data_IF_245418784422
#
_entry.id   IF_245418784422
#
_cell.length_a   1.000
_cell.length_b   1.000
_cell.length_c   1.000
_cell.angle_alpha   90.00
_cell.angle_beta   90.00
_cell.angle_gamma   90.00
#
_symmetry.space_group_name_H-M   'P 1'
#
loop_
_entity.id
_entity.type
_entity.pdbx_description
1 polymer ?
#
# COMPACT_ATOMS: atom_id res chain seq x y z
N UNK A 1 -17.28 56.86 -1.17
CA UNK A 1 -17.73 56.07 -0.40
C UNK A 1 -17.62 54.80 -1.07
N UNK A 2 -16.55 54.04 -1.55
CA UNK A 2 -15.99 53.52 -2.04
C UNK A 2 -14.87 52.26 -1.90
N UNK A 3 -13.93 52.86 -0.86
CA UNK A 3 -13.23 52.39 -0.69
C UNK A 3 -13.38 51.13 0.75
N UNK A 4 -14.43 51.06 1.30
CA UNK A 4 -14.45 50.44 2.03
C UNK A 4 -15.32 48.60 1.40
N UNK A 5 -16.06 49.10 0.54
CA UNK A 5 -16.83 48.11 -0.39
C UNK A 5 -15.29 47.35 -1.07
N UNK A 6 -14.52 47.67 -1.66
CA UNK A 6 -13.48 47.07 -2.02
C UNK A 6 -12.18 46.28 -1.16
N UNK A 7 -12.30 46.67 -0.10
CA UNK A 7 -11.93 45.73 1.00
C UNK A 7 -12.79 44.73 1.60
N UNK A 8 -13.92 44.81 1.66
CA UNK A 8 -14.54 43.55 1.89
C UNK A 8 -14.72 42.65 0.70
N UNK A 9 -14.71 43.31 -0.61
CA UNK A 9 -14.89 42.23 -1.83
C UNK A 9 -13.33 41.85 -1.51
N UNK A 10 -12.50 42.28 -1.37
CA UNK A 10 -10.92 41.44 -1.03
C UNK A 10 -10.99 40.78 -0.12
N UNK A 11 -11.34 40.64 1.01
CA UNK A 11 -11.72 39.84 2.31
C UNK A 11 -12.25 38.81 1.64
N UNK A 12 -13.54 38.76 1.44
CA UNK A 12 -14.38 38.01 0.57
C UNK A 12 -13.73 36.89 -0.02
N UNK A 13 -13.11 37.39 -1.01
CA UNK A 13 -12.33 37.10 -2.51
C UNK A 13 -11.14 36.16 -1.63
N UNK A 14 -10.38 36.51 -0.74
CA UNK A 14 -8.99 35.99 0.51
C UNK A 14 -9.79 34.57 0.89
N UNK A 15 -10.53 34.79 1.90
CA UNK A 15 -11.49 33.91 2.24
C UNK A 15 -12.30 33.10 1.46
N UNK A 16 -12.67 33.04 0.26
CA UNK A 16 -13.56 32.13 -0.54
C UNK A 16 -12.05 30.86 -1.10
N UNK A 17 -10.61 32.38 -1.90
CA UNK A 17 -9.69 31.56 -2.14
C UNK A 17 -9.23 30.79 -1.19
N UNK A 18 -9.04 31.25 -0.01
CA UNK A 18 -8.50 30.24 1.11
C UNK A 18 -9.51 28.49 1.52
N UNK A 19 -10.96 28.85 1.30
CA UNK A 19 -11.71 28.10 1.14
C UNK A 19 -11.83 27.26 0.09
N UNK A 20 -11.00 27.73 -1.01
CA UNK A 20 -11.49 27.05 -1.98
C UNK A 20 -10.00 25.92 -2.00
N UNK A 21 -8.39 26.73 -1.91
CA UNK A 21 -7.94 25.81 -1.31
C UNK A 21 -7.66 24.90 0.13
N UNK A 22 -7.93 25.26 0.69
CA UNK A 22 -9.03 24.31 1.85
C UNK A 22 -10.06 22.99 1.25
N UNK A 23 -10.19 23.24 0.39
CA UNK A 23 -11.23 21.97 -0.58
C UNK A 23 -10.55 21.01 -1.77
N UNK A 24 -9.74 22.35 -2.04
CA UNK A 24 -9.33 21.63 -3.02
C UNK A 24 -7.74 20.69 -3.14
N UNK A 25 -7.82 19.99 -2.38
CA UNK A 25 -6.64 18.99 -1.72
C UNK A 25 -6.30 18.00 -2.65
N UNK A 26 -6.90 18.48 -3.62
CA UNK A 26 -6.70 17.32 -4.98
C UNK A 26 -5.35 17.86 -5.93
N UNK A 27 -4.06 17.58 -5.09
CA UNK A 27 -2.95 17.56 -5.79
C UNK A 27 -2.80 16.16 -5.53
N UNK A 28 -2.52 15.82 -7.31
CA UNK A 28 -2.37 13.84 -7.78
C UNK A 28 -0.66 14.44 -8.00
N UNK A 29 -0.20 14.36 -6.71
CA UNK A 29 1.20 14.33 -6.40
C UNK A 29 1.83 12.92 -7.13
N UNK A 30 2.31 13.09 -8.01
CA UNK A 30 3.26 11.87 -8.75
C UNK A 30 4.41 12.12 -7.84
N UNK A 31 4.23 11.40 -6.17
CA UNK A 31 5.19 11.24 -5.43
C UNK A 31 6.43 9.89 -6.00
N UNK A 32 6.61 9.65 -6.60
CA UNK A 32 8.13 8.48 -6.64
C UNK A 32 8.79 8.74 -5.43
N UNK A 33 8.07 8.35 -4.61
CA UNK A 33 8.80 7.83 -3.14
C UNK A 33 8.85 6.80 -2.72
N UNK A 34 10.00 6.11 -2.42
CA UNK A 34 9.94 4.63 -1.94
C UNK A 34 8.57 4.40 -1.04
N UNK A 35 7.71 3.72 -1.30
CA UNK A 35 6.10 3.58 -0.76
C UNK A 35 6.67 2.72 0.40
N UNK A 36 7.73 1.73 0.52
CA UNK A 36 8.44 0.85 1.66
C UNK A 36 9.65 0.66 1.53
N UNK A 37 10.45 1.29 2.67
CA UNK A 37 11.47 1.28 2.54
C UNK A 37 12.04 0.49 3.45
N UNK A 38 12.20 -1.05 2.85
CA UNK A 38 12.91 -2.16 3.92
C UNK A 38 14.13 -2.35 3.42
N UNK A 39 14.93 -2.64 4.77
CA UNK A 39 16.26 -3.46 4.73
C UNK A 39 16.12 -5.04 4.65
N UNK A 40 15.90 -5.09 3.51
CA UNK A 40 15.81 -7.28 3.02
C UNK A 40 16.78 -7.96 3.89
N UNK A 41 17.98 -7.02 4.70
CA UNK A 41 18.88 -7.99 5.25
C UNK A 41 18.73 -7.70 6.95
N UNK A 42 17.71 -7.19 7.53
CA UNK A 42 17.12 -7.20 8.88
C UNK A 42 16.02 -7.78 8.71
N UNK A 43 15.33 -8.49 7.61
CA UNK A 43 13.96 -9.09 8.09
C UNK A 43 13.97 -10.42 8.66
N UNK A 44 13.26 -10.39 9.39
CA UNK A 44 13.57 -11.61 10.19
C UNK A 44 12.09 -12.57 10.30
N UNK A 45 11.00 -11.87 10.21
CA UNK A 45 9.46 -12.36 9.75
C UNK A 45 8.90 -11.93 8.94
N UNK A 46 7.92 -12.25 8.15
CA UNK A 46 6.86 -11.90 7.38
C UNK A 46 5.57 -12.81 7.70
N UNK A 47 4.57 -11.54 7.88
CA UNK A 47 3.41 -12.69 8.36
C UNK A 47 2.10 -11.98 7.20
N UNK A 48 1.86 -12.71 6.62
CA UNK A 48 0.86 -12.33 5.16
C UNK A 48 -0.71 -12.73 5.72
N UNK A 49 -2.06 -12.08 6.29
CA UNK A 49 -3.02 -11.61 5.82
C UNK A 49 -3.90 -12.10 5.12
N UNK A 50 -3.91 -13.44 3.82
CA UNK A 50 -5.13 -13.40 3.07
C UNK A 50 -6.65 -12.71 3.52
N UNK A 51 -6.89 -12.29 2.10
CA UNK A 51 -8.47 -11.83 2.00
C UNK A 51 -9.45 -12.78 2.46
N UNK A 52 -10.28 -12.24 3.51
CA UNK A 52 -10.99 -13.02 4.21
C UNK A 52 -10.50 -14.28 5.20
N UNK A 53 -10.71 -13.88 6.19
CA UNK A 53 -10.74 -14.79 7.64
C UNK A 53 -10.54 -16.62 7.14
N UNK A 54 -11.01 -16.85 6.13
CA UNK A 54 -10.99 -18.42 6.05
C UNK A 54 -9.91 -18.47 5.35
N UNK A 55 -8.73 -18.12 4.83
CA UNK A 55 -7.57 -18.88 4.89
C UNK A 55 -6.69 -18.31 6.45
N UNK A 56 -5.56 -19.21 6.27
CA UNK A 56 -4.49 -18.93 7.61
C UNK A 56 -3.54 -18.57 7.55
N UNK A 57 -3.37 -17.75 8.32
CA UNK A 57 -1.93 -16.63 8.10
C UNK A 57 -0.72 -17.74 7.78
N UNK A 58 0.16 -17.26 6.77
CA UNK A 58 0.89 -17.76 6.04
C UNK A 58 2.31 -16.83 7.13
N UNK A 59 2.91 -17.10 7.86
CA UNK A 59 3.95 -16.96 8.49
C UNK A 59 4.88 -17.19 8.18
N UNK A 60 6.50 -16.78 7.53
CA UNK A 60 7.28 -16.81 6.96
C UNK A 60 8.73 -16.36 8.31
N UNK A 61 9.32 -17.19 8.77
CA UNK A 61 10.17 -16.72 10.28
C UNK A 61 11.71 -17.10 9.66
N UNK A 62 12.62 -16.27 9.22
CA UNK A 62 14.09 -16.82 9.90
C UNK A 62 14.79 -17.71 10.71
N UNK A 63 15.19 -18.93 10.19
CA UNK A 63 15.87 -19.59 11.79
C UNK A 63 17.20 -20.13 10.96
N UNK A 64 17.77 -19.04 11.66
CA UNK A 64 19.52 -18.67 11.20
C UNK A 64 19.72 -19.02 9.14
N UNK A 65 20.37 -19.76 8.80
CA UNK A 65 20.38 -19.44 7.41
C UNK A 65 19.10 -20.09 6.18
N UNK A 66 17.94 -20.66 7.01
CA UNK A 66 16.96 -21.15 6.49
C UNK A 66 15.71 -20.64 7.14
N UNK A 67 14.84 -20.52 5.92
CA UNK A 67 13.65 -19.72 6.27
C UNK A 67 12.26 -20.83 6.54
N UNK A 68 11.32 -20.81 7.39
CA UNK A 68 10.69 -21.77 7.30
C UNK A 68 9.03 -20.88 7.10
N UNK A 69 8.13 -21.77 6.36
CA UNK A 69 6.79 -21.12 6.11
C UNK A 69 6.21 -21.48 6.78
N UNK A 70 5.06 -21.55 7.33
CA UNK A 70 3.90 -21.60 8.58
C UNK A 70 2.64 -21.66 7.91
N UNK A 71 1.87 -22.25 7.64
CA UNK A 71 0.37 -22.16 7.23
C UNK A 71 -0.65 -22.49 8.18
N UNK A 72 -1.24 -22.73 9.24
CA UNK A 72 -1.76 -23.59 9.88
C UNK A 72 -0.58 -24.57 10.83
N UNK A 73 -1.38 -25.52 10.73
CA UNK A 73 -0.82 -26.99 11.42
C UNK A 73 0.81 -27.52 10.12
N UNK A 74 0.74 -26.59 9.04
CA UNK A 74 2.25 -26.97 8.27
C UNK A 74 3.37 -26.30 8.20
N UNK A 75 4.46 -26.93 7.71
CA UNK A 75 5.52 -25.86 8.09
C UNK A 75 6.21 -26.12 7.05
N UNK A 76 7.11 -25.81 5.97
CA UNK A 76 7.82 -26.36 5.37
C UNK A 76 9.01 -25.49 5.20
N UNK A 77 9.92 -26.16 5.27
CA UNK A 77 11.42 -25.11 4.39
C UNK A 77 11.12 -24.81 3.70
N UNK A 78 11.26 -23.35 3.35
CA UNK A 78 11.46 -22.33 2.37
C UNK A 78 13.12 -22.10 2.16
N UNK A 79 13.31 -22.86 1.17
CA UNK A 79 14.66 -22.06 0.60
C UNK A 79 15.23 -20.73 0.41
N UNK A 80 16.21 -20.33 0.44
CA UNK A 80 16.71 -19.27 0.35
C UNK A 80 16.44 -18.54 -1.32
N UNK A 81 16.62 -19.32 -2.29
CA UNK A 81 16.19 -19.30 -3.70
C UNK A 81 14.89 -19.09 -4.24
N UNK A 82 14.00 -19.14 -2.72
CA UNK A 82 12.28 -18.68 -3.12
C UNK A 82 12.41 -17.23 -2.77
N UNK A 83 12.82 -17.42 -1.36
CA UNK A 83 12.14 -15.73 -1.12
C UNK A 83 13.24 -14.44 -0.88
N UNK A 84 14.44 -14.87 -1.73
CA UNK A 84 15.11 -13.87 -2.26
C UNK A 84 14.21 -13.39 -3.43
N UNK A 85 13.80 -13.64 -4.33
CA UNK A 85 12.69 -12.87 -5.53
C UNK A 85 11.72 -12.20 -4.70
N UNK A 86 11.20 -12.85 -3.97
CA UNK A 86 9.88 -11.92 -3.10
C UNK A 86 10.28 -10.66 -2.15
N UNK A 87 11.40 -11.04 -1.59
CA UNK A 87 12.13 -9.81 -0.37
C UNK A 87 12.71 -8.85 -1.99
N UNK A 88 12.83 -9.02 -3.29
CA UNK A 88 13.53 -8.01 -3.99
C UNK A 88 12.49 -7.19 -4.96
N UNK A 89 11.44 -8.13 -4.95
CA UNK A 89 10.10 -7.62 -5.07
C UNK A 89 9.28 -6.95 -4.47
N UNK A 90 9.14 -6.82 -3.03
CA UNK A 90 8.82 -6.16 -1.44
C UNK A 90 10.06 -4.86 -1.57
N UNK A 91 11.57 -4.99 -1.78
CA UNK A 91 12.03 -3.54 -1.57
C UNK A 91 12.01 -2.51 -2.93
N UNK A 92 11.37 -2.84 -4.18
CA UNK A 92 11.16 -2.40 -5.55
C UNK A 92 9.94 -1.74 -5.30
N UNK A 93 8.80 -1.84 -4.25
CA UNK A 93 7.68 -1.06 -4.47
C UNK A 93 7.75 0.28 -4.40
N UNK A 94 7.82 1.01 -5.43
CA UNK A 94 8.13 2.50 -5.34
C UNK A 94 6.26 2.89 -5.88
N UNK A 95 5.88 3.78 -5.05
CA UNK A 95 4.60 4.71 -5.16
C UNK A 95 4.50 4.87 -6.97
N UNK A 96 3.90 4.96 -7.83
CA UNK A 96 3.59 6.00 -8.68
C UNK A 96 2.86 6.75 -8.71
N UNK A 97 1.74 7.05 -7.96
CA UNK A 97 1.12 8.22 -7.67
C UNK A 97 -0.35 7.67 -6.24
N UNK A 98 -0.53 8.46 -5.02
CA UNK A 98 -1.83 8.51 -4.64
C UNK A 98 -2.78 8.32 -5.79
N UNK A 99 -3.88 7.67 -5.62
CA UNK A 99 -5.08 7.43 -5.78
C UNK A 99 -6.54 7.98 -5.35
N UNK A 100 -6.25 7.80 -3.83
CA UNK A 100 -7.43 8.72 -3.27
C UNK A 100 -7.03 8.81 -1.71
N UNK A 101 -7.24 10.00 -1.39
CA UNK A 101 -7.56 9.96 0.66
C UNK A 101 -8.37 9.87 1.13
N UNK A 102 -9.45 9.38 0.20
CA UNK A 102 -11.24 8.99 0.81
C UNK A 102 -11.07 7.78 1.42
N UNK A 103 -11.71 7.72 2.55
CA UNK A 103 -11.43 6.87 3.50
C UNK A 103 -13.02 5.83 2.91
N UNK A 104 -13.44 6.42 1.88
CA UNK A 104 -15.17 5.76 1.49
C UNK A 104 -14.79 5.05 0.31
N UNK A 105 -13.40 5.50 -0.19
CA UNK A 105 -13.38 4.64 -1.12
C UNK A 105 -12.21 3.43 -1.48
N UNK A 106 -12.03 2.97 -0.24
CA UNK A 106 -10.98 1.68 0.04
C UNK A 106 -11.59 0.87 -0.67
N UNK A 107 -12.88 0.45 -0.21
CA UNK A 107 -13.77 -0.55 -0.99
C UNK A 107 -13.25 -0.96 -2.54
N UNK A 108 -13.44 0.31 -3.04
CA UNK A 108 -13.38 0.79 -4.24
C UNK A 108 -11.80 -0.34 -4.92
N UNK A 109 -10.80 -0.13 -4.21
CA UNK A 109 -9.58 -0.08 -4.32
C UNK A 109 -9.06 -1.97 -4.07
N UNK A 110 -10.25 -2.52 -3.10
CA UNK A 110 -9.44 -3.48 -2.04
C UNK A 110 -9.44 -3.31 -1.15
N UNK A 111 -8.69 -2.15 -0.03
CA UNK A 111 -7.84 -2.02 0.80
C UNK A 111 -8.84 -1.58 2.17
N UNK A 112 -9.89 -2.18 1.74
CA UNK A 112 -10.89 -1.91 3.17
C UNK A 112 -10.16 -3.43 3.77
N UNK A 113 -10.92 -3.17 5.25
CA UNK A 113 -10.23 -4.05 6.36
C UNK A 113 -10.22 -5.55 6.60
N UNK A 114 -10.93 -6.12 5.76
CA UNK A 114 -11.34 -7.49 5.31
C UNK A 114 -11.49 -7.78 3.78
N UNK A 115 -10.94 -6.80 3.06
CA UNK A 115 -11.06 -6.95 1.41
C UNK A 115 -9.48 -6.79 0.66
N UNK A 116 -8.10 -6.88 1.43
CA UNK A 116 -6.89 -6.85 0.77
C UNK A 116 -5.73 -7.76 1.83
N UNK A 117 -5.42 -8.41 1.57
CA UNK A 117 -3.83 -8.91 2.01
C UNK A 117 -3.26 -7.83 3.10
N UNK A 118 -3.04 -8.32 4.19
CA UNK A 118 -2.34 -7.66 4.99
C UNK A 118 -0.96 -8.46 5.26
N UNK A 119 -0.12 -7.65 5.18
CA UNK A 119 1.63 -7.90 4.92
C UNK A 119 2.17 -7.10 6.31
N UNK A 120 2.77 -7.72 7.26
CA UNK A 120 3.52 -7.44 8.27
C UNK A 120 4.67 -7.66 8.37
N UNK A 121 5.30 -6.80 8.07
CA UNK A 121 7.18 -7.59 8.41
C UNK A 121 7.79 -7.46 9.18
N UNK A 122 8.55 -8.16 10.09
CA UNK A 122 9.15 -8.23 11.19
C UNK A 122 10.78 -8.13 11.31
N UNK A 123 11.49 -7.21 12.01
CA UNK A 123 13.05 -7.21 12.15
C UNK A 123 13.29 -7.39 13.70
N UNK A 124 13.95 -8.54 14.11
CA UNK A 124 13.90 -8.90 15.71
C UNK A 124 12.92 -8.84 16.48
N UNK A 125 11.47 -8.78 15.94
CA UNK A 125 10.60 -8.73 16.92
C UNK A 125 10.00 -7.59 16.93
N UNK A 126 10.33 -6.32 16.17
CA UNK A 126 10.02 -4.91 15.55
C UNK A 126 9.11 -4.91 14.77
N UNK A 127 7.91 -4.33 14.38
CA UNK A 127 7.13 -3.92 13.09
C UNK A 127 8.02 -3.31 12.07
N UNK A 128 8.58 -3.46 11.07
CA UNK A 128 9.18 -2.58 10.28
C UNK A 128 7.90 -1.78 9.38
N UNK A 129 7.07 -2.60 8.79
CA UNK A 129 6.05 -2.32 8.19
C UNK A 129 5.08 -2.90 7.81
N UNK A 130 3.77 -2.49 8.06
CA UNK A 130 2.36 -3.17 7.92
C UNK A 130 1.67 -2.23 6.84
N UNK A 131 1.29 -3.40 5.92
CA UNK A 131 0.32 -2.44 4.70
C UNK A 131 -0.80 -3.68 3.89
N UNK A 132 -1.63 -2.99 3.45
CA UNK A 132 -2.52 -4.19 2.97
C UNK A 132 -2.22 -4.21 1.30
N UNK A 133 -2.60 -4.92 0.52
CA UNK A 133 -2.27 -5.01 -1.07
C UNK A 133 -4.05 -5.43 -1.08
N UNK A 134 -4.26 -4.20 -2.01
CA UNK A 134 -5.66 -4.98 -2.55
C UNK A 134 -5.86 -5.08 -3.87
N UNK A 135 -6.90 -4.61 -4.98
CA UNK A 135 -7.10 -5.12 -6.38
C UNK A 135 -5.95 -4.63 -6.74
N UNK A 136 -5.73 -5.47 -8.07
CA UNK A 136 -5.08 -5.42 -9.15
C UNK A 136 -6.31 -4.76 -10.43
N UNK A 137 -5.10 -3.62 -11.36
CA UNK A 137 -5.94 -3.09 -12.59
C UNK A 137 -5.01 -3.05 -13.49
N UNK A 138 -5.67 -3.48 -14.40
CA UNK A 138 -5.51 -3.93 -15.87
C UNK A 138 -5.89 -2.89 -16.84
N UNK A 139 -4.80 -1.80 -17.65
CA UNK A 139 -4.99 -0.84 -18.58
C UNK A 139 -4.44 -1.78 -19.40
N UNK A 140 -5.54 -0.48 -20.64
CA UNK A 140 -5.67 -0.72 -22.21
C UNK A 140 -4.16 -1.29 -23.20
N UNK A 141 -3.33 -0.02 -22.17
CA UNK A 141 -1.65 -0.21 -22.33
C UNK A 141 -0.88 -0.94 -22.27
N UNK A 142 -1.53 -2.28 -21.29
CA UNK A 142 -1.00 -3.22 -20.91
C UNK A 142 -0.13 -3.00 -19.88
N UNK A 143 -0.42 -1.54 -18.90
CA UNK A 143 0.22 -1.41 -17.56
C UNK A 143 -0.72 -1.95 -16.38
N UNK A 144 -0.03 -2.59 -15.78
CA UNK A 144 -0.75 -3.18 -14.69
C UNK A 144 -0.60 -2.19 -13.16
N UNK A 145 -1.51 -2.33 -12.32
CA UNK A 145 -1.36 -1.55 -10.84
C UNK A 145 -2.14 -2.33 -10.30
N UNK A 146 -1.38 -2.14 -8.93
CA UNK A 146 -1.67 -2.87 -7.83
C UNK A 146 -1.91 -1.67 -7.11
N UNK A 147 -2.56 -1.91 -5.79
CA UNK A 147 -3.19 -0.83 -5.26
C UNK A 147 -2.64 -1.36 -3.79
N UNK A 148 -2.37 -0.41 -3.05
CA UNK A 148 -1.43 -0.17 -1.63
C UNK A 148 -1.87 0.39 -1.04
N UNK A 149 -2.28 0.31 0.56
CA UNK A 149 -2.41 1.34 1.30
C UNK A 149 -1.78 0.84 2.97
N UNK A 150 -0.97 1.67 3.23
CA UNK A 150 -0.21 1.65 4.54
C UNK A 150 -1.11 1.56 5.83
N UNK A 151 -1.07 0.44 6.42
CA UNK A 151 -1.59 0.62 7.56
C UNK A 151 -2.58 1.42 8.23
N UNK A 152 -1.36 2.32 8.78
CA UNK A 152 -1.45 3.83 9.65
C UNK A 152 -1.41 4.78 8.72
N UNK A 153 -1.89 4.68 7.45
CA UNK A 153 -2.55 5.93 6.73
C UNK A 153 -3.96 5.90 5.97
N UNK A 154 -4.36 6.83 5.67
CA UNK A 154 -5.76 7.22 4.82
C UNK A 154 -5.30 6.57 3.51
N UNK A 155 -4.49 7.20 2.47
CA UNK A 155 -3.88 7.23 1.52
C UNK A 155 -3.88 6.00 0.75
N UNK A 156 -4.55 5.60 -0.77
CA UNK A 156 -4.00 4.74 -1.51
C UNK A 156 -3.15 4.98 -2.50
N UNK A 157 -2.70 4.02 -2.70
CA UNK A 157 -1.06 4.19 -3.53
C UNK A 157 -1.40 2.89 -4.46
N UNK A 158 -1.11 3.70 -6.20
CA UNK A 158 -1.12 2.74 -7.24
C UNK A 158 0.48 2.53 -7.38
N UNK A 159 0.73 1.22 -7.54
CA UNK A 159 2.30 0.78 -7.45
C UNK A 159 2.56 -0.51 -8.86
N UNK A 160 3.18 0.31 -9.94
CA UNK A 160 3.28 -0.53 -11.03
C UNK A 160 3.77 -2.18 -10.81
N UNK A 161 3.11 -2.85 -11.55
CA UNK A 161 3.69 -4.58 -11.43
C UNK A 161 2.04 -5.27 -10.37
N UNK A 162 2.14 -6.80 -10.69
CA UNK A 162 1.62 -7.35 -10.25
C UNK A 162 1.89 -7.90 -8.97
N UNK A 163 1.27 -7.37 -7.28
CA UNK A 163 1.95 -7.99 -6.38
C UNK A 163 0.90 -8.87 -5.05
N UNK A 164 0.02 -9.56 -6.49
CA UNK A 164 -0.68 -10.01 -5.60
C UNK A 164 -0.69 -11.65 -6.49
N UNK A 165 -0.02 -12.46 -5.47
CA UNK A 165 -0.23 -14.02 -5.98
C UNK A 165 -1.95 -14.67 -6.09
N UNK A 166 -1.69 -15.29 -7.58
CA UNK A 166 -3.14 -15.63 -7.76
C UNK A 166 -3.93 -15.20 -9.11
N UNK A 167 -3.65 -13.48 -9.23
CA UNK A 167 -4.09 -13.16 -10.21
C UNK A 167 -3.61 -13.41 -11.53
N UNK A 168 -3.70 -14.39 -11.86
CA UNK A 168 -3.68 -14.76 -13.57
C UNK A 168 -5.01 -14.24 -14.21
N UNK A 169 -3.96 -13.51 -15.33
CA UNK A 169 -5.22 -13.45 -15.90
C UNK A 169 -5.82 -14.21 -17.05
N UNK A 170 -7.06 -14.55 -16.68
CA UNK A 170 -7.72 -15.83 -17.26
C UNK A 170 -7.36 -15.92 -18.86
N UNK A 171 -6.54 -17.29 -19.02
CA UNK A 171 -6.76 -18.11 -20.34
C UNK A 171 -7.90 -18.64 -20.34
#
# INVERSE_FOLDING_TARGET
>A
MRKRTLFFLLLFLLLAYGGIRYLTGKSGLLFETQLIAIDTSAVTAISLFPERSAQQEILLKKEGKTWIASQGNRSVKATFRAITPLLAKLADIESHHIVTKDLTEWENYGVGADQGIRIRVFSQGDLLEDFLIGRIQYLADSTVYTYIRLWEDEEVYAVEGAYRAGAQPGL
#
